data_IF_855781209738
#
_entry.id   IF_855781209738
#
_cell.length_a   1.000
_cell.length_b   1.000
_cell.length_c   1.000
_cell.angle_alpha   90.00
_cell.angle_beta   90.00
_cell.angle_gamma   90.00
#
_symmetry.space_group_name_H-M   'P 1'
#
loop_
_entity.id
_entity.type
_entity.pdbx_description
1 polymer ?
#
# COMPACT_ATOMS: atom_id res chain seq x y z
N UNK A 1 21.34 14.52 18.25
CA UNK A 1 21.38 13.05 18.12
C UNK A 1 20.70 12.86 17.08
N UNK A 2 20.96 12.33 16.15
CA UNK A 2 20.03 11.37 14.86
C UNK A 2 19.58 10.19 15.27
N UNK A 3 18.32 10.33 15.37
CA UNK A 3 17.48 9.30 16.30
C UNK A 3 17.61 7.87 15.07
N UNK A 4 17.69 8.36 14.11
CA UNK A 4 17.37 7.45 12.40
C UNK A 4 18.59 7.47 11.57
N UNK A 5 18.96 6.56 11.80
CA UNK A 5 20.27 6.79 9.74
C UNK A 5 19.26 5.59 8.84
N UNK A 6 19.41 5.90 7.46
CA UNK A 6 18.36 4.77 6.45
C UNK A 6 19.96 4.47 5.52
N UNK A 7 19.90 3.62 4.93
CA UNK A 7 20.81 3.69 3.50
C UNK A 7 19.77 2.77 2.67
N UNK A 8 20.25 3.01 1.49
CA UNK A 8 19.95 2.13 0.51
C UNK A 8 20.33 1.39 -0.54
N UNK A 9 20.75 -0.27 -0.37
CA UNK A 9 21.69 -1.11 -0.80
C UNK A 9 21.44 -0.86 -2.63
N UNK A 10 22.19 -0.62 -2.97
CA UNK A 10 22.55 -0.47 -4.33
C UNK A 10 23.23 -1.10 -4.79
N UNK A 11 24.83 -1.27 -4.33
CA UNK A 11 26.28 -1.77 -3.75
C UNK A 11 26.81 -2.93 -2.96
N UNK A 12 27.86 -3.54 -2.99
CA UNK A 12 28.50 -3.98 -2.19
C UNK A 12 28.98 -3.39 -0.93
N UNK A 13 29.39 -1.78 -1.33
CA UNK A 13 29.63 -0.73 -0.62
C UNK A 13 28.49 -0.51 0.50
N UNK A 14 27.24 -0.35 0.10
CA UNK A 14 25.81 0.04 1.10
C UNK A 14 25.80 -1.15 1.79
N UNK A 15 26.60 -2.49 1.85
CA UNK A 15 25.83 -3.69 2.55
C UNK A 15 27.18 -3.54 3.76
N UNK A 16 28.09 -3.38 2.96
CA UNK A 16 29.53 -3.10 4.14
C UNK A 16 29.28 -2.11 5.40
N UNK A 17 28.60 -0.67 4.68
CA UNK A 17 27.66 0.16 5.65
C UNK A 17 27.37 -0.27 6.55
N UNK A 18 25.85 -1.38 6.27
CA UNK A 18 25.17 -1.22 7.12
C UNK A 18 25.54 -2.77 8.41
N UNK A 19 26.46 -3.40 7.71
CA UNK A 19 27.71 -4.26 8.45
C UNK A 19 27.90 -3.32 9.89
N UNK A 20 28.90 -2.70 9.00
CA UNK A 20 29.59 -1.80 10.06
C UNK A 20 28.76 -0.80 11.14
N UNK A 21 27.69 -0.45 10.85
CA UNK A 21 26.65 0.24 11.84
C UNK A 21 26.00 -0.86 12.65
N UNK A 22 25.81 -2.21 12.22
CA UNK A 22 25.52 -3.21 13.41
C UNK A 22 25.60 -3.45 14.12
N UNK A 23 27.85 -3.39 13.89
CA UNK A 23 28.98 -3.64 14.64
C UNK A 23 28.59 -2.44 15.94
N UNK A 24 28.41 -1.17 15.94
CA UNK A 24 28.17 -0.18 16.30
C UNK A 24 28.01 0.40 17.14
N UNK A 25 26.57 -0.27 17.09
CA UNK A 25 25.13 -0.06 17.72
C UNK A 25 25.12 -0.57 18.87
N UNK A 26 24.52 0.38 19.97
CA UNK A 26 24.04 -0.17 21.23
C UNK A 26 23.18 -1.71 21.44
N UNK A 27 23.25 -2.03 22.24
CA UNK A 27 22.34 -3.07 22.82
C UNK A 27 21.11 -1.99 22.89
N UNK A 28 19.83 -2.71 22.32
CA UNK A 28 18.42 -2.31 22.57
C UNK A 28 18.25 -1.55 20.68
N UNK A 29 19.18 -1.26 20.33
CA UNK A 29 18.57 -1.14 18.94
C UNK A 29 18.00 -1.73 18.35
N UNK A 30 16.90 -1.64 17.75
CA UNK A 30 15.83 -2.24 16.45
C UNK A 30 16.63 -1.78 15.02
N UNK A 31 16.47 -2.33 13.93
CA UNK A 31 17.04 -3.23 13.03
C UNK A 31 16.21 -3.48 12.07
N UNK A 32 15.75 -2.76 11.35
CA UNK A 32 14.58 -2.93 10.03
C UNK A 32 15.16 -2.78 8.89
N UNK A 33 14.72 -4.14 8.05
CA UNK A 33 15.31 -3.85 6.98
C UNK A 33 13.62 -3.86 5.99
N UNK A 34 13.76 -3.25 5.19
CA UNK A 34 12.58 -2.75 4.02
C UNK A 34 12.94 -2.94 2.78
N UNK A 35 11.71 -3.86 1.89
CA UNK A 35 12.52 -3.86 0.43
C UNK A 35 11.71 -2.13 0.06
N UNK A 36 12.23 -1.83 -1.22
CA UNK A 36 12.05 -1.12 -2.11
C UNK A 36 10.56 -1.17 -2.48
N UNK A 37 9.39 -0.33 -2.10
CA UNK A 37 8.78 -0.46 -3.00
C UNK A 37 8.30 1.12 -3.87
N UNK A 38 7.28 0.63 -4.75
CA UNK A 38 6.99 1.56 -5.58
C UNK A 38 6.56 3.11 -4.58
N UNK A 39 5.34 2.10 -3.59
CA UNK A 39 5.30 3.51 -3.15
C UNK A 39 6.40 4.05 -2.09
N UNK A 40 7.91 4.02 -1.90
CA UNK A 40 8.65 4.75 -1.28
C UNK A 40 8.73 5.81 -2.19
N UNK A 41 8.84 5.62 -3.58
CA UNK A 41 9.15 6.83 -4.64
C UNK A 41 8.30 7.73 -4.44
N UNK A 42 7.07 7.54 -4.40
CA UNK A 42 5.79 8.08 -4.66
C UNK A 42 5.73 9.16 -3.34
N UNK A 43 6.16 8.53 -2.03
CA UNK A 43 6.34 8.91 -0.82
C UNK A 43 7.20 10.11 -0.68
N UNK A 44 8.46 9.86 -0.97
CA UNK A 44 9.55 10.77 -1.34
C UNK A 44 9.29 12.06 -2.34
N UNK A 45 8.94 11.74 -3.30
CA UNK A 45 8.24 12.73 -3.95
C UNK A 45 7.49 13.78 -3.43
N UNK A 46 5.91 13.07 -2.93
CA UNK A 46 5.11 13.86 -1.90
C UNK A 46 5.90 14.69 -0.93
N UNK A 47 6.79 14.04 -0.09
CA UNK A 47 7.76 14.62 0.67
C UNK A 47 8.77 15.79 0.37
N UNK A 48 9.30 16.03 -0.91
CA UNK A 48 10.09 16.50 -1.79
C UNK A 48 9.00 17.99 -2.12
N UNK A 49 7.95 17.77 -2.84
CA UNK A 49 6.79 18.74 -2.63
C UNK A 49 6.11 19.68 -2.01
N UNK A 50 6.27 18.79 -0.77
CA UNK A 50 5.46 19.47 0.62
C UNK A 50 6.67 20.03 1.23
N UNK A 51 8.02 20.03 1.22
CA UNK A 51 9.12 20.71 1.65
C UNK A 51 9.00 22.45 0.55
N UNK A 52 8.73 21.94 -0.45
CA UNK A 52 8.68 23.12 -1.38
C UNK A 52 7.73 24.28 -1.65
N UNK A 53 6.56 23.63 -0.90
CA UNK A 53 5.55 24.16 -0.88
C UNK A 53 5.73 25.12 0.68
N UNK A 54 5.83 24.52 2.06
CA UNK A 54 6.72 24.73 3.03
C UNK A 54 7.76 25.67 2.93
N UNK A 55 9.00 25.78 1.88
CA UNK A 55 9.82 26.92 1.90
C UNK A 55 9.36 28.05 1.07
N UNK A 56 8.38 27.88 0.03
CA UNK A 56 7.70 29.21 -0.77
C UNK A 56 6.61 29.59 -0.70
N UNK A 57 5.63 28.75 0.45
CA UNK A 57 3.68 29.66 0.72
C UNK A 57 3.94 30.36 2.07
N UNK A 58 3.53 31.55 2.25
CA UNK A 58 3.09 31.77 3.34
C UNK A 58 1.56 31.78 3.28
N UNK A 59 1.41 31.14 4.35
CA UNK A 59 -0.42 30.77 4.22
C UNK A 59 -1.40 31.62 5.87
N UNK A 60 -1.89 32.52 5.67
CA UNK A 60 -2.71 33.36 6.35
C UNK A 60 -1.77 34.14 7.52
N UNK A 61 -0.26 34.12 6.75
CA UNK A 61 0.35 35.04 7.37
C UNK A 61 1.34 34.39 8.26
N UNK A 62 1.61 32.86 8.20
CA UNK A 62 2.32 31.88 8.67
C UNK A 62 3.13 31.31 7.41
N UNK A 63 4.26 30.65 7.94
CA UNK A 63 4.79 29.26 7.33
C UNK A 63 4.69 28.24 8.45
N UNK A 64 4.38 27.11 7.27
CA UNK A 64 3.34 25.97 7.62
C UNK A 64 4.70 25.03 7.66
N UNK A 65 5.41 24.44 8.15
CA UNK A 65 6.12 22.57 7.93
C UNK A 65 5.28 21.64 7.02
N UNK A 66 6.32 20.90 6.52
CA UNK A 66 5.90 19.98 5.02
C UNK A 66 5.23 18.95 5.97
N UNK A 67 5.03 18.96 7.25
CA UNK A 67 4.18 18.01 8.16
C UNK A 67 2.73 18.32 8.03
N UNK A 68 2.86 19.79 8.40
CA UNK A 68 1.50 20.49 8.39
C UNK A 68 0.90 20.88 7.03
N UNK A 69 1.34 20.85 6.12
CA UNK A 69 0.85 21.24 4.39
C UNK A 69 0.49 19.51 4.09
N UNK A 70 1.29 18.52 4.37
CA UNK A 70 0.51 17.28 4.43
C UNK A 70 -0.62 17.06 5.20
N UNK A 71 -0.65 17.43 6.20
CA UNK A 71 -2.38 16.89 6.93
C UNK A 71 -3.33 18.08 6.37
N UNK A 72 -2.90 19.66 5.54
CA UNK A 72 -3.73 20.08 4.91
C UNK A 72 -4.29 19.94 3.49
N UNK A 73 -3.64 19.08 2.83
CA UNK A 73 -3.68 19.09 1.55
C UNK A 73 -4.30 17.61 1.96
N UNK A 74 -4.21 16.29 2.84
CA UNK A 74 -4.69 14.96 3.12
C UNK A 74 -6.27 15.30 3.42
N UNK A 75 -6.62 16.43 4.24
CA UNK A 75 -7.87 17.03 4.94
C UNK A 75 -8.47 17.03 3.53
N UNK A 76 -8.14 18.02 3.05
CA UNK A 76 -8.84 18.37 1.49
C UNK A 76 -9.58 17.19 0.94
N UNK A 77 -8.28 16.23 0.99
CA UNK A 77 -8.25 15.23 -0.53
C UNK A 77 -9.59 14.33 -0.03
N UNK A 78 -9.27 13.82 1.59
CA UNK A 78 -10.41 12.70 2.35
C UNK A 78 -11.76 13.15 2.76
N UNK A 79 -11.98 14.43 3.12
CA UNK A 79 -13.18 15.48 3.39
C UNK A 79 -12.69 14.98 4.81
N UNK A 80 -11.63 15.26 5.96
CA UNK A 80 -11.63 14.88 6.60
C UNK A 80 -13.03 14.99 8.15
N UNK A 81 -13.49 14.17 8.79
CA UNK A 81 -14.48 13.48 9.40
C UNK A 81 -13.76 14.24 10.56
N UNK A 82 -13.89 15.61 11.19
CA UNK A 82 -13.88 16.29 12.90
C UNK A 82 -14.89 15.63 13.77
N UNK A 83 -14.12 15.41 14.87
CA UNK A 83 -15.31 15.00 15.97
C UNK A 83 -14.79 16.18 17.08
N UNK A 84 -15.74 16.22 18.03
CA UNK A 84 -15.36 17.02 19.37
C UNK A 84 -14.00 16.02 20.00
N UNK A 85 -13.52 17.07 20.46
CA UNK A 85 -11.89 16.79 21.45
C UNK A 85 -12.46 16.51 22.38
N UNK A 86 -11.22 16.56 23.63
CA UNK A 86 -11.70 15.65 25.14
C UNK A 86 -11.87 17.29 25.54
N UNK A 87 -11.35 18.40 24.94
CA UNK A 87 -10.85 19.68 25.74
C UNK A 87 -12.46 20.26 25.29
N UNK A 88 -13.20 21.05 26.07
CA UNK A 88 -14.31 21.83 25.72
C UNK A 88 -13.85 22.76 24.73
N UNK A 89 -14.29 23.02 23.41
CA UNK A 89 -14.19 23.91 22.20
C UNK A 89 -13.05 23.26 21.55
N UNK A 90 -12.53 22.51 21.43
CA UNK A 90 -11.37 21.59 20.66
C UNK A 90 -12.50 20.81 19.57
N UNK A 91 -11.61 20.66 18.33
CA UNK A 91 -12.14 19.22 17.79
C UNK A 91 -10.40 18.81 16.67
N UNK A 92 -10.80 17.70 16.61
CA UNK A 92 -10.05 16.78 16.28
C UNK A 92 -10.27 15.94 14.88
N UNK A 93 -9.50 16.83 13.86
CA UNK A 93 -9.64 16.10 12.87
C UNK A 93 -8.88 14.38 12.77
N UNK A 94 -10.22 13.46 11.91
CA UNK A 94 -9.64 11.96 11.92
C UNK A 94 -9.24 11.62 10.66
N UNK A 95 -8.85 10.42 10.48
CA UNK A 95 -8.99 9.95 9.46
C UNK A 95 -7.33 10.50 8.20
N UNK A 96 -6.82 11.30 8.78
CA UNK A 96 -5.49 11.75 8.57
C UNK A 96 -4.09 11.33 7.75
N UNK A 97 -4.33 9.60 8.69
CA UNK A 97 -2.86 9.07 8.58
C UNK A 97 -2.99 8.59 6.60
N UNK A 98 -1.34 9.28 5.98
CA UNK A 98 -1.44 8.93 4.64
C UNK A 98 -1.13 7.68 4.46
N UNK A 99 -0.39 6.87 5.77
CA UNK A 99 0.16 5.19 6.07
C UNK A 99 -0.73 3.88 5.23
N UNK A 100 -2.19 4.76 5.58
CA UNK A 100 -3.21 3.93 4.79
C UNK A 100 -3.90 4.22 3.39
N UNK A 101 -3.33 4.97 2.91
CA UNK A 101 -3.54 5.85 1.49
C UNK A 101 -3.32 4.70 0.70
N UNK A 102 -4.46 4.05 -0.45
CA UNK A 102 -4.21 3.56 -1.40
C UNK A 102 -2.91 3.83 -2.70
N UNK A 103 -2.56 3.78 -3.49
CA UNK A 103 -1.33 4.20 -4.45
C UNK A 103 -1.93 5.36 -5.37
N UNK A 104 -3.35 4.69 -5.48
CA UNK A 104 -4.30 5.99 -6.63
C UNK A 104 -4.67 7.38 -5.22
N UNK A 105 -5.06 7.13 -3.83
CA UNK A 105 -5.28 8.16 -3.04
C UNK A 105 -4.21 9.09 -3.22
N UNK A 106 -2.93 8.28 -3.51
CA UNK A 106 -1.58 9.19 -3.39
C UNK A 106 -1.10 9.83 -4.19
N UNK A 107 -1.55 9.23 -5.26
CA UNK A 107 -1.24 9.76 -6.77
C UNK A 107 -2.52 11.18 -6.54
N UNK A 108 -3.24 10.93 -6.47
CA UNK A 108 -4.37 11.95 -6.00
C UNK A 108 -4.03 13.33 -5.29
N UNK A 109 -3.45 13.44 -4.45
CA UNK A 109 -2.80 13.68 -3.48
C UNK A 109 -1.33 14.65 -4.18
N UNK A 110 -1.06 14.13 -5.06
CA UNK A 110 0.26 14.65 -5.51
C UNK A 110 -0.14 15.36 -6.42
N UNK A 111 -1.02 15.36 -7.25
CA UNK A 111 -1.93 16.12 -8.51
C UNK A 111 -2.44 17.61 -7.44
N UNK A 112 -3.15 17.22 -6.05
CA UNK A 112 -3.90 18.22 -5.41
C UNK A 112 -2.45 19.36 -5.36
N UNK A 113 -1.19 18.39 -4.63
CA UNK A 113 -0.31 19.46 -4.20
C UNK A 113 -0.19 20.50 -5.64
N UNK A 114 0.57 19.72 -6.61
CA UNK A 114 0.70 20.62 -8.37
C UNK A 114 -0.19 21.59 -8.23
N UNK A 115 -1.49 21.31 -8.36
CA UNK A 115 -2.71 22.04 -8.72
C UNK A 115 -2.77 23.03 -7.85
N UNK A 116 -2.39 23.18 -6.90
CA UNK A 116 -2.49 23.97 -5.59
C UNK A 116 -1.00 24.93 -5.93
N UNK A 117 -0.04 24.57 -6.60
CA UNK A 117 0.80 25.29 -6.67
C UNK A 117 1.13 25.91 -7.95
N UNK A 118 0.49 25.66 -8.64
CA UNK A 118 -0.05 26.16 -10.34
C UNK A 118 -0.73 27.64 -10.25
N UNK A 119 -1.51 27.60 -9.09
CA UNK A 119 -2.10 28.60 -8.69
C UNK A 119 -1.61 30.07 -8.75
N UNK A 120 -2.40 30.95 -9.24
CA UNK A 120 -1.74 32.62 -9.52
C UNK A 120 -1.61 32.89 -7.91
N UNK A 121 -2.28 32.57 -7.07
CA UNK A 121 -2.35 33.14 -5.93
C UNK A 121 -0.95 32.54 -4.90
N UNK A 122 -1.06 31.72 -5.17
CA UNK A 122 0.31 30.36 -4.71
C UNK A 122 1.72 29.55 -5.50
N UNK A 123 1.90 30.78 -6.17
CA UNK A 123 2.44 29.70 -7.02
C UNK A 123 3.78 29.25 -6.57
N UNK A 124 4.09 27.66 -6.86
CA UNK A 124 5.41 27.08 -6.17
C UNK A 124 5.88 26.36 -7.43
N UNK A 125 7.54 27.29 -7.30
CA UNK A 125 8.63 26.47 -8.21
C UNK A 125 8.74 24.98 -7.90
N UNK A 126 8.06 23.51 -8.55
CA UNK A 126 8.64 22.52 -8.18
C UNK A 126 9.49 21.84 -8.95
N UNK A 127 10.79 21.50 -8.28
CA UNK A 127 11.64 20.99 -8.93
C UNK A 127 11.44 19.41 -9.25
N UNK A 128 11.20 18.82 -10.07
CA UNK A 128 11.14 17.89 -10.48
C UNK A 128 12.60 16.70 -10.28
N UNK A 129 11.96 15.89 -9.38
CA UNK A 129 12.83 14.32 -9.40
C UNK A 129 13.53 13.83 -10.19
N UNK A 130 14.70 14.64 -11.14
CA UNK A 130 15.56 13.81 -11.78
C UNK A 130 15.45 12.19 -11.28
N UNK A 131 14.56 12.04 -12.91
CA UNK A 131 15.46 10.06 -12.53
C UNK A 131 16.67 10.25 -12.98
N UNK A 132 17.40 9.70 -11.98
CA UNK A 132 18.87 9.09 -12.23
C UNK A 132 19.28 8.85 -13.96
N UNK A 133 19.09 9.38 -14.06
CA UNK A 133 19.60 9.17 -15.74
C UNK A 133 20.76 8.71 -15.88
N UNK A 134 20.77 7.42 -16.31
CA UNK A 134 21.82 6.53 -16.96
C UNK A 134 22.32 7.00 -18.50
N UNK A 135 23.20 8.06 -18.49
CA UNK A 135 23.44 8.70 -19.05
C UNK A 135 25.17 7.45 -20.03
N UNK A 136 23.88 6.53 -21.08
CA UNK A 136 25.15 6.00 -22.34
C UNK A 136 25.56 6.73 -23.09
N UNK A 137 25.68 7.76 -23.77
CA UNK A 137 25.45 8.58 -25.19
C UNK A 137 26.88 7.75 -26.15
N UNK A 138 26.14 6.93 -27.32
CA UNK A 138 27.16 6.79 -28.59
C UNK A 138 27.23 5.56 -29.19
N UNK A 139 26.84 5.14 -30.16
CA UNK A 139 26.23 6.34 -31.54
C UNK A 139 25.96 5.07 -32.34
N UNK A 140 25.61 5.83 -33.63
CA UNK A 140 25.19 5.40 -34.70
C UNK A 140 24.06 4.24 -35.78
N UNK A 141 23.07 4.56 -36.28
CA UNK A 141 22.48 3.41 -37.22
C UNK A 141 22.91 3.95 -38.53
N UNK A 142 22.53 2.92 -39.72
CA UNK A 142 23.06 1.75 -40.03
C UNK A 142 23.99 1.81 -40.96
N UNK A 143 23.38 0.61 -42.30
CA UNK A 143 22.38 -0.29 -42.72
C UNK A 143 22.75 -1.53 -43.29
N UNK A 144 21.96 -2.27 -43.89
CA UNK A 144 21.78 -3.03 -45.32
C UNK A 144 21.52 -5.06 -45.22
N UNK A 145 20.75 -4.96 -45.74
CA UNK A 145 20.12 -6.44 -46.71
C UNK A 145 20.18 -8.08 -46.44
N UNK A 146 19.06 -8.34 -46.23
CA UNK A 146 18.98 -9.66 -47.39
C UNK A 146 19.22 -10.95 -46.54
N UNK A 147 18.27 -12.07 -46.78
CA UNK A 147 17.23 -12.68 -47.57
C UNK A 147 16.76 -13.85 -46.86
N UNK A 148 15.95 -14.50 -47.43
CA UNK A 148 15.94 -15.97 -47.85
C UNK A 148 15.36 -16.61 -46.49
N UNK A 149 14.17 -17.08 -46.30
CA UNK A 149 13.59 -18.76 -46.42
C UNK A 149 13.77 -19.92 -45.37
N UNK A 150 13.04 -20.41 -44.11
CA UNK A 150 12.37 -21.22 -44.83
C UNK A 150 10.54 -22.04 -43.90
N UNK A 151 9.70 -21.95 -44.57
CA UNK A 151 8.24 -22.76 -43.87
C UNK A 151 9.26 -24.11 -43.38
N UNK A 152 8.06 -24.79 -42.18
CA UNK A 152 6.54 -24.67 -42.35
C UNK A 152 5.51 -24.77 -41.29
N UNK A 153 4.48 -24.89 -41.51
CA UNK A 153 2.85 -25.72 -41.20
C UNK A 153 2.81 -26.03 -39.88
N UNK A 154 2.09 -25.65 -38.88
CA UNK A 154 0.80 -26.85 -38.78
C UNK A 154 -0.62 -25.79 -38.36
N UNK A 155 -1.23 -26.64 -39.06
CA UNK A 155 -2.50 -25.95 -38.76
C UNK A 155 -3.87 -26.61 -37.16
N UNK A 156 -4.50 -26.58 -36.80
CA UNK A 156 -6.09 -26.50 -36.50
C UNK A 156 -6.06 -27.20 -35.09
N UNK A 157 -7.49 -26.99 -34.74
CA UNK A 157 -8.49 -27.51 -33.50
C UNK A 157 -8.45 -26.28 -32.39
N UNK A 158 -9.76 -25.75 -31.97
CA UNK A 158 -10.71 -25.94 -32.07
C UNK A 158 -10.83 -26.59 -30.76
N UNK A 159 -11.26 -26.33 -29.58
CA UNK A 159 -11.75 -26.04 -28.45
C UNK A 159 -13.07 -25.60 -27.48
N UNK A 160 -14.02 -25.51 -27.80
CA UNK A 160 -14.78 -24.87 -27.06
C UNK A 160 -15.27 -25.09 -25.31
N UNK A 161 -15.49 -24.02 -24.61
CA UNK A 161 -16.32 -24.71 -24.07
C UNK A 161 -16.24 -25.03 -22.54
N UNK A 162 -16.25 -23.89 -21.34
CA UNK A 162 -17.29 -24.39 -19.99
C UNK A 162 -17.51 -23.30 -19.18
N UNK A 163 -18.38 -22.29 -19.45
CA UNK A 163 -18.73 -21.31 -18.41
C UNK A 163 -19.10 -22.11 -16.71
N UNK A 164 -18.52 -21.75 -15.93
CA UNK A 164 -19.60 -22.30 -15.05
C UNK A 164 -19.90 -20.77 -13.72
N UNK A 165 -21.20 -20.25 -14.10
CA UNK A 165 -22.00 -19.45 -13.23
C UNK A 165 -22.20 -20.05 -11.65
N UNK A 166 -21.67 -19.41 -10.80
CA UNK A 166 -21.67 -19.67 -9.30
C UNK A 166 -23.02 -19.20 -9.18
N UNK A 167 -23.93 -20.49 -8.42
CA UNK A 167 -25.13 -20.66 -7.74
C UNK A 167 -25.01 -19.41 -6.88
N UNK A 168 -26.52 -18.79 -5.95
CA UNK A 168 -26.72 -17.58 -4.96
C UNK A 168 -25.96 -18.05 -3.56
N UNK A 169 -24.71 -17.69 -3.24
CA UNK A 169 -24.45 -18.01 -2.32
C UNK A 169 -25.19 -17.24 -1.42
N UNK A 170 -25.92 -18.00 -0.42
CA UNK A 170 -26.12 -17.17 1.14
C UNK A 170 -25.26 -16.55 1.51
N UNK A 171 -25.45 -15.07 2.24
CA UNK A 171 -24.78 -14.00 3.49
C UNK A 171 -23.74 -15.18 4.24
N UNK A 172 -24.50 -16.18 5.14
CA UNK A 172 -23.61 -17.05 5.81
C UNK A 172 -22.99 -17.57 4.75
N UNK A 173 -22.76 -18.31 4.18
CA UNK A 173 -21.68 -19.22 3.72
C UNK A 173 -20.54 -18.11 2.72
N UNK A 174 -21.21 -16.54 2.57
CA UNK A 174 -20.37 -15.56 2.00
C UNK A 174 -19.30 -15.09 3.32
N UNK A 175 -19.47 -15.34 4.44
CA UNK A 175 -18.81 -14.69 5.57
C UNK A 175 -17.61 -15.88 5.92
N UNK A 176 -18.24 -17.12 5.91
CA UNK A 176 -17.22 -18.58 5.85
C UNK A 176 -16.59 -18.51 4.95
N UNK A 177 -17.11 -18.03 3.82
CA UNK A 177 -16.39 -18.07 2.17
C UNK A 177 -14.90 -17.04 2.67
N UNK A 178 -15.37 -15.98 3.17
CA UNK A 178 -13.87 -15.08 3.46
C UNK A 178 -13.36 -15.37 4.44
N UNK A 179 -13.67 -16.18 5.89
CA UNK A 179 -13.02 -16.44 6.93
C UNK A 179 -11.90 -17.28 6.45
N UNK A 180 -12.26 -18.31 5.46
CA UNK A 180 -11.25 -19.70 5.31
C UNK A 180 -10.24 -18.90 4.33
N UNK A 181 -10.79 -18.16 2.77
CA UNK A 181 -9.92 -17.41 1.99
C UNK A 181 -8.88 -16.78 2.98
N UNK A 182 -9.41 -15.75 3.81
CA UNK A 182 -8.20 -14.49 4.41
C UNK A 182 -7.31 -15.37 5.51
N UNK A 183 -8.10 -16.19 6.15
CA UNK A 183 -7.40 -17.02 6.63
C UNK A 183 -5.95 -17.99 6.28
N UNK A 184 -6.36 -18.65 4.79
CA UNK A 184 -5.68 -19.30 4.19
C UNK A 184 -4.23 -18.33 4.22
N UNK A 185 -4.10 -17.28 3.87
CA UNK A 185 -3.35 -15.93 3.12
C UNK A 185 -2.60 -15.72 4.94
N UNK A 186 -2.77 -16.34 5.74
CA UNK A 186 -2.15 -15.46 7.02
C UNK A 186 -0.72 -16.89 7.71
N UNK A 187 -0.91 -17.98 6.29
CA UNK A 187 0.09 -19.12 6.95
C UNK A 187 0.59 -18.91 5.49
N UNK A 188 0.84 -18.63 4.64
CA UNK A 188 1.10 -18.61 2.84
C UNK A 188 2.89 -18.69 3.35
N UNK A 189 3.80 -19.41 2.51
CA UNK A 189 4.99 -19.51 2.57
C UNK A 189 5.75 -18.48 2.29
N UNK A 190 6.37 -17.30 3.05
CA UNK A 190 5.84 -15.78 2.26
C UNK A 190 6.87 -14.94 3.23
N UNK A 191 7.02 -14.17 3.22
CA UNK A 191 7.41 -12.98 3.96
C UNK A 191 6.38 -11.94 4.65
N UNK A 192 5.86 -11.26 5.79
CA UNK A 192 5.40 -10.44 6.22
C UNK A 192 4.39 -9.62 5.36
N UNK A 193 4.95 -8.85 4.17
CA UNK A 193 4.93 -8.12 3.29
C UNK A 193 3.87 -8.68 2.64
N UNK A 194 4.61 -10.43 1.81
CA UNK A 194 4.09 -11.09 0.95
C UNK A 194 2.70 -11.65 1.11
N UNK A 195 2.47 -12.23 2.31
CA UNK A 195 1.28 -12.68 3.08
C UNK A 195 0.23 -11.32 3.42
N UNK A 196 0.62 -10.49 3.42
CA UNK A 196 -0.55 -8.72 3.78
C UNK A 196 -0.99 -8.70 1.97
N UNK A 197 -0.13 -8.79 1.03
CA UNK A 197 -0.75 -8.54 -0.27
C UNK A 197 -1.39 -9.22 -0.85
N UNK A 198 -1.17 -11.02 -0.05
CA UNK A 198 -1.65 -11.84 -0.62
C UNK A 198 -3.23 -11.64 0.23
N UNK A 199 -3.13 -11.07 1.46
CA UNK A 199 -4.87 -11.39 2.51
C UNK A 199 -5.22 -9.81 1.66
N UNK A 200 -4.75 -8.79 1.20
CA UNK A 200 -5.37 -7.50 0.33
C UNK A 200 -5.77 -8.22 -0.81
N UNK A 201 -5.00 -8.77 -1.64
CA UNK A 201 -5.54 -9.82 -2.72
C UNK A 201 -6.57 -10.67 -2.77
N UNK A 202 -7.09 -11.46 -1.89
CA UNK A 202 -8.04 -12.73 -1.16
C UNK A 202 -9.21 -11.79 -0.92
N UNK A 203 -9.06 -10.27 0.00
CA UNK A 203 -10.18 -9.52 0.30
C UNK A 203 -10.73 -8.86 -1.00
N UNK A 204 -9.91 -8.57 -2.26
CA UNK A 204 -10.84 -8.30 -3.60
C UNK A 204 -11.19 -9.28 -4.31
N UNK A 205 -10.49 -10.83 -3.92
CA UNK A 205 -11.02 -11.56 -4.48
C UNK A 205 -12.51 -12.34 -4.16
N UNK A 206 -13.21 -12.36 -3.00
CA UNK A 206 -14.30 -12.29 -2.65
C UNK A 206 -15.60 -11.02 -3.12
N UNK A 207 -16.59 -11.75 -3.84
CA UNK A 207 -17.41 -10.51 -3.96
C UNK A 207 -18.11 -10.26 -3.26
N UNK A 208 -18.95 -9.41 -2.90
CA UNK A 208 -19.42 -9.09 -1.92
C UNK A 208 -21.55 -9.29 -2.75
N UNK A 209 -22.16 -10.30 -2.05
CA UNK A 209 -23.16 -10.28 -2.16
C UNK A 209 -24.03 -9.24 -2.40
N UNK A 210 -25.51 -8.70 -3.01
CA UNK A 210 -25.98 -8.01 -3.69
C UNK A 210 -26.60 -7.69 -2.31
N UNK A 211 -27.01 -8.93 -1.69
CA UNK A 211 -27.79 -8.69 -0.55
C UNK A 211 -27.27 -8.68 0.85
N UNK A 212 -26.03 -8.00 0.64
CA UNK A 212 -25.53 -7.89 1.93
C UNK A 212 -25.25 -7.10 3.08
N UNK A 213 -25.91 -7.22 4.26
CA UNK A 213 -26.20 -6.15 4.98
C UNK A 213 -25.15 -5.53 5.78
N UNK A 214 -25.00 -4.42 6.27
CA UNK A 214 -24.07 -3.67 6.49
C UNK A 214 -23.61 -4.04 7.74
N UNK A 215 -23.76 -4.99 8.63
CA UNK A 215 -23.47 -5.74 9.41
C UNK A 215 -22.47 -6.54 9.15
N UNK A 216 -22.93 -7.32 8.14
CA UNK A 216 -22.26 -8.62 7.92
C UNK A 216 -20.77 -8.13 6.72
N UNK A 217 -21.29 -7.03 6.19
CA UNK A 217 -20.24 -6.24 5.51
C UNK A 217 -18.91 -5.75 6.44
N UNK A 218 -19.41 -5.20 7.87
CA UNK A 218 -18.65 -4.64 9.15
C UNK A 218 -17.89 -5.92 9.43
N UNK A 219 -18.66 -7.01 10.01
CA UNK A 219 -18.03 -8.10 10.27
C UNK A 219 -16.63 -8.80 9.21
N UNK A 220 -17.13 -8.83 7.68
CA UNK A 220 -16.05 -9.18 7.52
C UNK A 220 -14.66 -8.10 7.29
N UNK A 221 -15.13 -6.82 7.30
CA UNK A 221 -13.73 -5.89 8.00
C UNK A 221 -13.04 -6.14 8.82
N UNK A 222 -14.28 -6.79 9.85
CA UNK A 222 -13.29 -7.25 11.65
C UNK A 222 -12.49 -8.42 11.43
N UNK A 223 -13.27 -9.54 10.48
CA UNK A 223 -12.27 -10.51 9.88
C UNK A 223 -10.85 -10.58 9.37
N UNK A 224 -11.17 -9.39 8.07
CA UNK A 224 -9.74 -8.90 7.58
C UNK A 224 -8.99 -8.41 8.49
N UNK A 225 -8.88 -7.61 9.07
CA UNK A 225 -7.99 -6.69 10.91
C UNK A 225 -7.95 -7.93 11.65
N UNK A 226 -8.17 -8.97 11.99
CA UNK A 226 -7.67 -9.75 12.87
C UNK A 226 -6.78 -10.73 11.86
N UNK A 227 -7.20 -10.80 10.64
CA UNK A 227 -5.97 -11.83 10.04
C UNK A 227 -4.98 -10.78 9.67
N UNK A 228 -4.57 -9.65 9.39
CA UNK A 228 -3.79 -8.74 9.52
C UNK A 228 -3.05 -8.46 10.49
N UNK A 229 -3.53 -8.25 11.70
CA UNK A 229 -2.73 -8.63 13.09
C UNK A 229 -1.87 -9.87 12.97
N UNK A 230 -2.44 -10.67 13.01
CA UNK A 230 -2.03 -12.39 12.64
C UNK A 230 -0.20 -12.25 11.51
N UNK A 231 -0.53 -11.65 11.03
CA UNK A 231 0.53 -11.69 9.50
C UNK A 231 1.64 -10.75 10.30
N UNK A 232 1.08 -9.65 10.91
CA UNK A 232 2.05 -8.62 11.57
C UNK A 232 2.25 -8.69 12.90
N UNK A 233 2.64 -10.39 13.41
CA UNK A 233 2.71 -10.97 14.37
C UNK A 233 2.18 -10.13 15.59
N UNK A 234 1.20 -9.61 15.72
CA UNK A 234 0.88 -8.38 17.25
C UNK A 234 -0.37 -9.59 17.94
N UNK A 235 -0.65 -10.67 17.42
CA UNK A 235 -1.89 -11.44 18.20
C UNK A 235 -1.05 -12.90 18.11
N UNK A 236 -1.75 -13.93 18.98
CA UNK A 236 -1.40 -14.99 18.46
C UNK A 236 -2.37 -15.69 17.56
N UNK A 237 -2.02 -16.61 16.62
CA UNK A 237 -2.63 -17.09 15.28
C UNK A 237 -3.88 -18.10 16.18
N UNK A 238 -3.66 -18.69 17.38
CA UNK A 238 -4.75 -19.64 17.76
C UNK A 238 -6.22 -18.61 18.16
N UNK A 239 -5.37 -17.67 19.13
CA UNK A 239 -6.41 -17.01 19.77
C UNK A 239 -7.26 -15.81 18.44
N UNK A 240 -6.11 -15.68 17.65
CA UNK A 240 -6.90 -14.86 16.06
C UNK A 240 -8.11 -15.31 15.60
N UNK A 241 -7.53 -17.02 15.27
CA UNK A 241 -8.45 -17.71 14.61
C UNK A 241 -10.03 -17.69 15.20
N UNK A 242 -10.03 -18.49 16.67
CA UNK A 242 -11.17 -18.52 17.24
C UNK A 242 -12.18 -16.98 17.27
N UNK A 243 -11.33 -15.93 16.83
CA UNK A 243 -12.31 -14.27 16.41
C UNK A 243 -12.72 -14.54 15.47
N UNK A 244 -12.00 -14.89 14.10
CA UNK A 244 -12.31 -14.72 13.30
C UNK A 244 -13.31 -15.90 12.76
N UNK A 245 -13.40 -16.75 13.34
CA UNK A 245 -14.79 -17.50 13.64
C UNK A 245 -16.16 -17.28 14.12
N UNK A 246 -15.62 -16.71 15.27
CA UNK A 246 -17.19 -15.85 15.64
C UNK A 246 -17.65 -15.20 15.02
N UNK A 247 -16.90 -14.13 13.84
CA UNK A 247 -17.34 -13.20 12.55
C UNK A 247 -17.75 -13.94 12.11
N UNK A 248 -17.34 -14.81 11.45
CA UNK A 248 -18.14 -15.68 10.23
C UNK A 248 -19.35 -16.71 10.55
N UNK A 249 -19.74 -16.92 11.95
CA UNK A 249 -21.06 -17.42 12.64
C UNK A 249 -20.39 -19.22 12.04
N UNK A 250 -19.14 -19.41 11.92
CA UNK A 250 -18.67 -20.75 11.99
C UNK A 250 -17.76 -21.66 12.84
N UNK A 251 -17.54 -22.73 12.91
CA UNK A 251 -16.69 -23.50 13.81
C UNK A 251 -15.23 -23.22 13.20
N UNK A 252 -14.39 -23.41 13.93
CA UNK A 252 -12.77 -22.87 14.00
C UNK A 252 -12.26 -24.02 13.00
N UNK A 253 -12.93 -25.25 13.27
CA UNK A 253 -12.08 -26.51 12.39
C UNK A 253 -12.83 -26.01 10.47
N UNK A 254 -14.11 -24.95 10.47
CA UNK A 254 -14.44 -25.20 8.97
C UNK A 254 -13.13 -23.64 8.25
N UNK A 255 -12.64 -22.95 9.38
CA UNK A 255 -11.45 -22.10 8.64
C UNK A 255 -10.19 -22.72 8.78
N UNK A 256 -9.69 -23.74 9.48
CA UNK A 256 -8.24 -24.25 9.83
C UNK A 256 -7.81 -25.44 8.20
N UNK A 257 -8.51 -26.21 7.85
CA UNK A 257 -8.82 -26.93 7.32
C UNK A 257 -7.99 -28.72 7.49
N UNK A 258 -8.93 -29.23 8.84
CA UNK A 258 -8.24 -30.91 8.25
C UNK A 258 -9.65 -31.30 8.04
#
# INVERSE_FOLDING_TARGET
>A
MTTRASVTINSDQDRATVARWAHQTSVGTVVTFRKKSRSTEQSAKMWAMLSEVADQVEWYGQKLEADDWKDIFTASLRHARVVPGIDKGTFVPLGMRTSTMTIEEMSNLIELIYAFGAQPEHPVVFKEPQASDQSNSGEASPPSTGDDADLPRTASEGGESSSSSPSSSSPVEWLTTCARMLWAATHSTGNTDDNLDLLNNQRKAVPVPENATQEERDRAGSMYRRCKQVVLHEIDPANAMKMVAGYAGCDVREIGGE
#
